data_IF_214237204145
#
_entry.id   IF_214237204145
#
_cell.length_a   1.000
_cell.length_b   1.000
_cell.length_c   1.000
_cell.angle_alpha   90.00
_cell.angle_beta   90.00
_cell.angle_gamma   90.00
#
_symmetry.space_group_name_H-M   'P 1'
#
loop_
_entity.id
_entity.type
_entity.pdbx_description
1 polymer ?
#
# COMPACT_ATOMS: atom_id res chain seq x y z
N UNK A 1 -20.20 -1.96 -4.81
CA UNK A 1 -18.60 -2.17 -5.12
C UNK A 1 -18.50 -1.70 -6.28
N UNK A 2 -17.66 -0.72 -6.61
CA UNK A 2 -17.45 0.18 -7.62
C UNK A 2 -16.65 -1.17 -9.05
N UNK A 3 -16.77 -0.84 -10.01
CA UNK A 3 -15.69 -1.80 -11.16
C UNK A 3 -14.31 -2.01 -10.81
N UNK A 4 -14.42 -0.58 -10.06
CA UNK A 4 -12.51 -0.61 -9.97
C UNK A 4 -11.78 -1.60 -8.99
N UNK A 5 -12.99 -1.56 -7.94
CA UNK A 5 -12.48 -2.56 -6.64
C UNK A 5 -12.42 -4.37 -7.27
N UNK A 6 -13.68 -4.44 -8.13
CA UNK A 6 -13.66 -5.97 -8.50
C UNK A 6 -12.19 -6.53 -9.43
N UNK A 7 -11.85 -5.27 -10.05
CA UNK A 7 -10.78 -5.61 -11.31
C UNK A 7 -9.67 -5.92 -9.82
N UNK A 8 -9.31 -5.15 -8.38
CA UNK A 8 -8.60 -5.29 -8.17
C UNK A 8 -8.31 -6.40 -7.89
N UNK A 9 -9.44 -7.15 -7.02
CA UNK A 9 -9.91 -8.03 -5.96
C UNK A 9 -9.54 -9.81 -7.21
N UNK A 10 -10.02 -9.37 -8.56
CA UNK A 10 -9.45 -10.43 -9.89
C UNK A 10 -8.16 -10.24 -9.65
N UNK A 11 -6.96 -9.04 -9.98
CA UNK A 11 -6.04 -9.19 -10.11
C UNK A 11 -4.62 -9.89 -9.00
N UNK A 12 -5.41 -9.59 -7.28
CA UNK A 12 -5.36 -10.08 -6.09
C UNK A 12 -5.18 -11.98 -6.42
N UNK A 13 -6.27 -12.20 -6.95
CA UNK A 13 -6.19 -13.50 -7.09
C UNK A 13 -5.45 -14.51 -7.98
N UNK A 14 -5.34 -13.58 -8.73
CA UNK A 14 -5.09 -14.15 -9.94
C UNK A 14 -3.19 -13.95 -9.32
N UNK A 15 -2.68 -13.25 -8.77
CA UNK A 15 -1.22 -12.61 -8.37
C UNK A 15 -1.36 -14.37 -6.95
N UNK A 16 -2.17 -14.08 -6.53
CA UNK A 16 -1.74 -14.99 -5.51
C UNK A 16 -2.10 -16.67 -5.96
N UNK A 17 -2.63 -16.95 -7.07
CA UNK A 17 -2.80 -18.09 -7.66
C UNK A 17 -1.29 -18.51 -8.61
N UNK A 18 -0.43 -17.00 -9.01
CA UNK A 18 0.29 -17.65 -9.70
C UNK A 18 1.62 -17.44 -8.60
N UNK A 19 1.47 -16.68 -7.44
CA UNK A 19 2.46 -17.56 -6.06
C UNK A 19 2.39 -18.99 -6.15
N UNK A 20 1.70 -19.66 -5.54
CA UNK A 20 1.35 -20.51 -5.10
C UNK A 20 1.72 -21.91 -6.25
N UNK A 21 1.29 -21.81 -7.47
CA UNK A 21 1.36 -22.45 -8.62
C UNK A 21 3.06 -22.42 -8.79
N UNK A 22 3.84 -21.37 -8.86
CA UNK A 22 5.43 -21.04 -8.58
C UNK A 22 6.00 -21.90 -7.45
N UNK A 23 5.16 -21.58 -6.45
CA UNK A 23 5.89 -22.02 -5.49
C UNK A 23 5.83 -23.71 -4.99
N UNK A 24 5.18 -24.32 -5.94
CA UNK A 24 4.84 -25.78 -5.83
C UNK A 24 5.48 -26.27 -6.59
N UNK A 25 5.92 -25.95 -7.71
CA UNK A 25 6.97 -25.71 -8.55
C UNK A 25 8.73 -25.32 -8.36
N UNK A 26 8.84 -24.70 -7.25
CA UNK A 26 9.86 -24.43 -6.94
C UNK A 26 10.21 -25.76 -5.92
N UNK A 27 9.07 -26.02 -5.05
CA UNK A 27 8.84 -27.67 -4.36
C UNK A 27 9.14 -28.67 -4.96
N UNK A 28 8.98 -28.60 -6.18
CA UNK A 28 8.93 -29.88 -6.73
C UNK A 28 10.10 -30.10 -7.53
N UNK A 29 10.94 -28.95 -7.77
CA UNK A 29 12.23 -28.82 -8.04
C UNK A 29 13.37 -28.93 -6.72
N UNK A 30 12.91 -29.01 -5.37
CA UNK A 30 13.84 -29.07 -4.49
C UNK A 30 13.17 -30.95 -4.08
N UNK A 31 12.84 -31.50 -4.61
CA UNK A 31 12.39 -32.69 -4.50
C UNK A 31 13.21 -34.07 -4.93
N UNK A 32 14.96 -34.20 -3.98
CA UNK A 32 16.11 -35.16 -4.33
C UNK A 32 15.06 -36.37 -4.79
N UNK A 33 14.38 -37.03 -4.09
CA UNK A 33 13.89 -37.82 -3.75
C UNK A 33 12.57 -38.51 -4.95
N UNK A 34 12.53 -37.56 -5.96
CA UNK A 34 11.50 -37.78 -7.26
C UNK A 34 12.42 -38.97 -8.17
N UNK A 35 11.89 -39.95 -8.92
CA UNK A 35 12.22 -40.66 -9.59
C UNK A 35 12.39 -40.47 -10.86
N UNK A 36 13.59 -40.36 -11.22
CA UNK A 36 14.20 -39.45 -12.70
C UNK A 36 14.60 -38.32 -12.31
N UNK A 37 14.93 -37.45 -11.37
CA UNK A 37 15.26 -36.23 -10.58
C UNK A 37 16.93 -35.79 -11.39
N UNK A 38 16.57 -34.86 -12.08
CA UNK A 38 17.96 -34.25 -12.49
C UNK A 38 17.97 -32.66 -12.30
N UNK A 39 19.24 -32.54 -11.31
CA UNK A 39 19.43 -31.30 -10.96
C UNK A 39 18.98 -29.99 -12.25
N UNK A 40 18.20 -29.40 -11.82
CA UNK A 40 17.97 -27.97 -12.28
C UNK A 40 19.41 -27.03 -13.05
N UNK A 41 19.15 -26.28 -13.63
CA UNK A 41 20.54 -25.58 -13.91
C UNK A 41 21.04 -24.45 -12.97
N UNK A 42 22.16 -24.54 -12.45
CA UNK A 42 22.38 -24.26 -11.59
C UNK A 42 22.27 -22.07 -11.79
N UNK A 43 22.33 -21.76 -13.05
CA UNK A 43 21.82 -20.23 -13.57
C UNK A 43 20.86 -20.57 -15.13
N UNK A 44 20.28 -19.89 -15.26
CA UNK A 44 19.82 -19.37 -16.50
C UNK A 44 18.13 -19.92 -16.26
N UNK A 45 17.13 -19.88 -17.48
CA UNK A 45 15.85 -20.64 -17.71
C UNK A 45 15.09 -21.80 -16.79
N UNK A 46 14.82 -21.32 -15.97
CA UNK A 46 13.92 -22.88 -15.11
C UNK A 46 14.94 -22.98 -13.63
N UNK A 47 16.01 -22.08 -13.65
CA UNK A 47 16.84 -22.34 -12.56
C UNK A 47 16.46 -22.28 -11.46
N UNK A 48 16.44 -22.76 -10.10
CA UNK A 48 15.65 -22.43 -8.82
C UNK A 48 15.66 -21.20 -8.21
N UNK A 49 17.08 -20.29 -8.97
CA UNK A 49 17.21 -19.18 -8.16
C UNK A 49 16.29 -17.85 -9.12
N UNK A 50 15.92 -18.39 -10.59
CA UNK A 50 14.95 -17.16 -11.31
C UNK A 50 13.77 -17.65 -10.69
N UNK A 51 13.71 -18.63 -10.36
CA UNK A 51 12.22 -19.14 -10.12
C UNK A 51 11.55 -17.96 -8.91
N UNK A 52 13.05 -18.55 -7.72
CA UNK A 52 12.80 -17.39 -6.65
C UNK A 52 12.64 -16.17 -6.25
N UNK A 53 13.71 -15.30 -7.70
CA UNK A 53 13.25 -14.23 -8.32
C UNK A 53 12.13 -13.70 -8.57
N UNK A 54 11.60 -14.45 -9.67
CA UNK A 54 10.12 -14.27 -10.30
C UNK A 54 9.21 -14.57 -9.04
N UNK A 55 9.08 -15.19 -8.30
CA UNK A 55 8.22 -15.33 -6.83
C UNK A 55 8.52 -13.89 -5.98
N UNK A 56 9.66 -13.25 -5.97
CA UNK A 56 9.67 -11.88 -5.55
C UNK A 56 9.25 -10.91 -5.86
N UNK A 57 9.49 -11.18 -7.24
CA UNK A 57 9.09 -9.69 -7.97
C UNK A 57 7.33 -9.57 -8.13
N UNK A 58 6.55 -11.10 -8.46
CA UNK A 58 5.08 -11.40 -8.07
C UNK A 58 4.86 -11.16 -6.64
N UNK A 59 5.42 -11.47 -5.70
CA UNK A 59 5.13 -10.40 -4.48
C UNK A 59 4.78 -9.11 -3.99
N UNK A 60 6.03 -8.60 -4.48
CA UNK A 60 6.14 -7.11 -4.96
C UNK A 60 4.16 -6.92 -5.91
N UNK A 61 4.53 -7.31 -6.52
CA UNK A 61 3.20 -6.59 -7.32
C UNK A 61 1.95 -6.66 -7.07
N UNK A 62 1.83 -8.47 -5.98
CA UNK A 62 0.68 -8.34 -5.31
C UNK A 62 0.49 -7.52 -3.51
N UNK A 63 1.49 -6.99 -3.15
CA UNK A 63 2.21 -5.89 -2.11
C UNK A 63 1.56 -4.77 -2.46
N UNK A 64 1.77 -4.50 -4.07
CA UNK A 64 1.48 -3.21 -4.36
C UNK A 64 -0.14 -2.68 -4.61
N UNK A 65 -0.37 -3.85 -5.28
CA UNK A 65 -1.99 -3.71 -5.12
C UNK A 65 -2.66 -3.77 -4.04
N UNK A 66 -2.62 -4.53 -2.97
CA UNK A 66 -3.23 -4.50 -1.99
C UNK A 66 -2.93 -2.56 -1.57
N UNK A 67 -1.60 -2.25 -1.61
CA UNK A 67 -1.55 -0.70 -1.15
C UNK A 67 -2.66 -0.05 -2.00
N UNK A 68 -2.75 -0.48 -3.44
CA UNK A 68 -4.01 0.84 -4.25
C UNK A 68 -4.99 0.13 -3.86
N UNK A 69 -5.41 -0.36 -3.42
CA UNK A 69 -6.71 -1.49 -3.03
C UNK A 69 -7.34 -0.73 -1.74
N UNK A 70 -6.39 -0.19 -0.78
CA UNK A 70 -6.32 0.65 0.57
C UNK A 70 -6.78 2.04 0.20
N UNK A 71 -5.66 2.70 -1.01
CA UNK A 71 -6.01 3.71 -1.21
C UNK A 71 -7.32 4.14 -1.66
N UNK A 72 -8.11 3.30 -3.13
CA UNK A 72 -9.07 3.19 -3.50
C UNK A 72 -10.43 3.01 -2.12
N UNK A 73 -9.87 2.13 -1.06
CA UNK A 73 -11.17 1.52 0.33
C UNK A 73 -11.26 3.04 0.68
N UNK A 74 -10.35 3.93 0.88
CA UNK A 74 -10.66 5.47 1.11
C UNK A 74 -11.64 6.31 0.95
N UNK A 75 -11.95 6.20 -0.43
CA UNK A 75 -12.84 6.65 -1.37
C UNK A 75 -13.62 5.98 -1.28
N UNK A 76 -14.27 5.01 -1.61
CA UNK A 76 -15.58 4.64 -1.54
C UNK A 76 -16.81 5.07 -0.41
N UNK A 77 -17.79 4.85 -0.08
CA UNK A 77 -18.87 5.52 0.19
C UNK A 77 -18.73 4.44 2.12
N UNK A 78 -19.22 5.13 2.87
CA UNK A 78 -19.43 4.65 4.37
C UNK A 78 -19.98 2.96 4.56
N UNK A 79 -21.06 2.36 3.89
CA UNK A 79 -21.40 1.56 3.37
C UNK A 79 -21.02 0.10 2.79
N UNK A 80 -19.77 0.56 2.01
CA UNK A 80 -19.12 -0.33 1.12
C UNK A 80 -17.54 -0.35 2.04
N UNK A 81 -17.06 0.49 2.75
CA UNK A 81 -15.57 0.79 3.05
C UNK A 81 -15.25 -0.10 3.94
N UNK A 82 -16.04 -0.30 5.24
CA UNK A 82 -15.90 -0.83 6.60
C UNK A 82 -15.48 -2.58 5.98
N UNK A 83 -16.73 -3.02 4.95
CA UNK A 83 -16.25 -4.15 4.51
C UNK A 83 -14.81 -4.32 3.30
N UNK A 84 -14.50 -3.56 2.92
CA UNK A 84 -13.42 -3.13 2.03
C UNK A 84 -12.09 -3.13 2.95
N UNK A 85 -12.05 -2.47 3.85
CA UNK A 85 -11.53 -2.30 5.01
C UNK A 85 -10.88 -3.65 5.62
N UNK A 86 -11.83 -4.63 6.73
CA UNK A 86 -12.27 -6.25 7.33
C UNK A 86 -11.07 -6.85 5.56
N UNK A 87 -11.53 -6.70 4.69
CA UNK A 87 -11.30 -7.88 3.46
C UNK A 87 -9.57 -7.24 3.08
N UNK A 88 -9.22 -6.47 2.95
CA UNK A 88 -7.89 -5.74 3.17
C UNK A 88 -6.96 -6.26 4.08
N UNK A 89 -7.45 -6.37 5.77
CA UNK A 89 -6.91 -6.68 6.33
C UNK A 89 -6.08 -7.96 6.33
N UNK A 90 -7.29 -8.94 5.78
CA UNK A 90 -7.46 -10.43 5.66
C UNK A 90 -5.56 -10.80 4.63
N UNK A 91 -6.34 -9.49 3.35
CA UNK A 91 -4.99 -9.95 2.75
C UNK A 91 -3.77 -9.60 2.66
N UNK A 92 -3.68 -8.64 3.85
CA UNK A 92 -2.37 -8.39 4.89
C UNK A 92 -1.59 -9.47 5.34
N UNK A 93 -2.54 -9.95 5.87
CA UNK A 93 -2.54 -11.12 6.85
C UNK A 93 -1.63 -12.31 5.77
N UNK A 94 -2.45 -12.64 4.75
CA UNK A 94 -2.36 -13.66 3.88
C UNK A 94 -0.63 -13.58 3.15
N UNK A 95 -0.77 -11.93 2.72
CA UNK A 95 0.49 -11.75 2.43
C UNK A 95 1.78 -11.92 3.01
N UNK A 96 1.93 -11.61 4.94
CA UNK A 96 2.77 -12.12 5.66
C UNK A 96 3.11 -13.32 5.52
N UNK A 97 2.06 -14.57 5.34
CA UNK A 97 1.82 -15.88 5.74
C UNK A 97 2.66 -15.96 4.43
N UNK A 98 2.50 -15.86 3.00
CA UNK A 98 2.71 -15.83 1.94
C UNK A 98 4.29 -15.28 1.87
N UNK A 99 4.95 -14.33 2.12
CA UNK A 99 6.16 -13.78 2.38
C UNK A 99 7.35 -14.99 3.34
N UNK A 100 6.59 -15.04 4.30
CA UNK A 100 7.13 -15.98 5.21
C UNK A 100 7.36 -17.62 4.21
N UNK A 101 6.36 -17.90 3.49
CA UNK A 101 6.51 -19.25 3.03
C UNK A 101 7.48 -19.14 1.75
N UNK A 102 7.64 -18.18 0.81
CA UNK A 102 8.62 -18.04 0.23
C UNK A 102 9.87 -17.79 0.51
N UNK A 103 10.30 -17.31 1.92
CA UNK A 103 11.28 -16.58 2.12
C UNK A 103 12.06 -18.36 2.49
N UNK A 104 11.29 -19.46 3.52
CA UNK A 104 11.66 -20.89 3.66
C UNK A 104 11.56 -21.55 2.38
N UNK A 105 10.97 -21.27 1.34
CA UNK A 105 11.02 -22.36 0.32
C UNK A 105 12.17 -21.46 -0.56
N UNK A 106 12.57 -20.24 -0.46
CA UNK A 106 14.13 -19.82 -0.86
C UNK A 106 15.35 -20.65 -0.38
N UNK A 107 15.16 -20.68 0.88
CA UNK A 107 16.28 -21.14 1.96
C UNK A 107 16.20 -22.48 1.38
N UNK A 108 15.35 -23.67 1.57
CA UNK A 108 15.01 -25.09 0.72
C UNK A 108 15.92 -25.41 -0.47
N UNK A 109 15.74 -24.35 -1.57
CA UNK A 109 15.97 -24.41 -2.59
C UNK A 109 17.53 -23.87 -2.88
N UNK A 110 17.97 -22.91 -2.06
CA UNK A 110 19.40 -22.94 -2.04
C UNK A 110 20.21 -24.11 -1.29
N UNK A 111 19.74 -24.81 -0.07
CA UNK A 111 20.24 -25.84 0.41
C UNK A 111 19.71 -27.24 -0.44
N UNK A 112 19.39 -26.83 -1.60
CA UNK A 112 19.04 -28.39 -2.75
C UNK A 112 20.12 -28.05 -3.54
N UNK A 113 20.12 -26.78 -3.95
CA UNK A 113 21.31 -26.56 -5.17
C UNK A 113 22.75 -26.61 -4.26
N UNK A 114 23.26 -26.45 -3.10
CA UNK A 114 24.40 -27.16 -2.27
C UNK A 114 24.70 -28.13 -2.79
N UNK A 115 23.56 -29.24 -2.28
CA UNK A 115 23.43 -30.39 -2.54
C UNK A 115 23.76 -31.14 -3.90
N UNK A 116 23.26 -30.74 -4.57
CA UNK A 116 23.34 -30.98 -6.15
C UNK A 116 24.96 -30.96 -6.54
N UNK A 117 25.31 -29.16 -6.13
CA UNK A 117 27.01 -29.33 -6.30
C UNK A 117 27.52 -29.81 -6.47
N UNK A 118 27.37 -30.67 -4.29
CA UNK A 118 28.33 -31.14 -3.87
C UNK A 118 28.22 -32.64 -4.55
N UNK A 119 27.12 -33.39 -4.92
CA UNK A 119 27.45 -34.51 -5.86
C UNK A 119 27.40 -34.65 -6.45
N UNK A 120 27.25 -33.48 -7.59
CA UNK A 120 28.04 -33.97 -9.15
C UNK A 120 30.02 -33.70 -8.85
N UNK A 121 30.17 -33.21 -7.60
CA UNK A 121 31.92 -32.71 -7.14
C UNK A 121 32.42 -34.57 -7.17
N UNK A 122 31.23 -35.08 -5.74
CA UNK A 122 31.86 -36.05 -6.14
C UNK A 122 32.01 -37.32 -7.19
N UNK A 123 30.56 -36.96 -7.90
CA UNK A 123 30.35 -37.99 -9.48
C UNK A 123 31.61 -37.57 -10.27
N UNK A 124 32.27 -36.11 -10.31
CA UNK A 124 33.10 -36.22 -11.20
C UNK A 124 34.56 -36.36 -11.01
N UNK A 125 34.77 -36.45 -9.77
CA UNK A 125 35.92 -37.02 -8.47
C UNK A 125 36.01 -38.66 -9.09
N UNK A 126 35.15 -39.33 -8.98
CA UNK A 126 34.79 -40.90 -9.14
C UNK A 126 35.20 -41.05 -10.52
N UNK A 127 34.51 -40.48 -11.35
CA UNK A 127 35.20 -40.44 -12.98
C UNK A 127 36.35 -40.71 -13.31
N UNK A 128 37.05 -39.31 -12.68
CA UNK A 128 38.84 -38.94 -12.73
C UNK A 128 39.65 -39.90 -12.04
N UNK A 129 39.14 -40.92 -11.07
CA UNK A 129 39.84 -41.64 -10.58
C UNK A 129 39.86 -42.93 -11.45
N UNK A 130 38.46 -43.02 -11.96
CA UNK A 130 38.33 -44.00 -12.66
C UNK A 130 39.43 -44.61 -14.36
N UNK A 131 39.94 -43.04 -14.45
CA UNK A 131 40.72 -42.61 -16.00
C UNK A 131 41.68 -43.03 -15.53
N UNK A 132 42.51 -42.76 -14.41
CA UNK A 132 44.31 -42.89 -14.49
C UNK A 132 44.51 -44.46 -14.20
N UNK A 133 43.67 -45.47 -14.12
CA UNK A 133 44.12 -46.68 -13.86
C UNK A 133 44.81 -47.28 -14.73
N UNK A 134 44.61 -47.45 -16.57
CA UNK A 134 44.57 -47.81 -17.58
C UNK A 134 45.83 -47.64 -18.05
N UNK A 135 47.02 -46.96 -18.08
CA UNK A 135 48.47 -47.00 -18.53
C UNK A 135 49.44 -47.06 -17.61
N UNK A 136 50.31 -47.79 -17.38
CA UNK A 136 51.35 -48.45 -17.03
C UNK A 136 52.05 -49.63 -17.03
N UNK A 137 52.53 -49.51 -18.46
CA UNK A 137 53.94 -50.43 -18.47
C UNK A 137 54.59 -50.07 -19.33
N UNK A 138 55.88 -50.02 -18.97
CA UNK A 138 57.22 -49.24 -20.03
C UNK A 138 58.51 -49.10 -19.36
N UNK A 139 59.47 -50.12 -18.81
CA UNK A 139 60.35 -50.28 -17.24
C UNK A 139 61.52 -49.24 -18.07
N UNK A 140 62.35 -49.11 -17.11
CA UNK A 140 63.64 -47.87 -16.90
C UNK A 140 64.11 -47.22 -17.42
N UNK A 141 63.22 -46.42 -18.38
CA UNK A 141 63.50 -45.06 -19.23
C UNK A 141 62.44 -44.35 -18.01
N UNK A 142 61.49 -44.79 -17.04
CA UNK A 142 60.59 -44.56 -16.26
C UNK A 142 60.94 -43.24 -15.42
N UNK A 143 61.80 -43.36 -14.84
CA UNK A 143 62.31 -42.48 -13.54
C UNK A 143 62.44 -41.28 -14.01
N UNK A 144 63.29 -41.07 -14.92
CA UNK A 144 63.42 -39.68 -15.56
C UNK A 144 62.51 -38.92 -16.15
N UNK A 145 61.65 -39.69 -17.10
CA UNK A 145 60.61 -39.44 -17.35
C UNK A 145 58.91 -39.00 -16.36
N UNK A 146 59.05 -39.86 -15.37
CA UNK A 146 58.31 -39.30 -14.65
C UNK A 146 58.57 -38.47 -13.89
N UNK A 147 59.89 -38.00 -13.51
CA UNK A 147 60.50 -36.72 -12.61
C UNK A 147 60.30 -35.77 -13.76
N UNK A 148 60.01 -35.64 -15.11
CA UNK A 148 60.05 -34.51 -16.04
C UNK A 148 58.39 -34.48 -16.01
N UNK A 149 57.90 -35.48 -16.10
CA UNK A 149 56.00 -35.16 -16.26
C UNK A 149 55.60 -34.82 -14.84
N UNK A 150 56.03 -34.96 -13.61
CA UNK A 150 55.91 -34.11 -12.42
C UNK A 150 56.86 -32.98 -12.65
N UNK A 151 57.72 -32.63 -12.95
CA UNK A 151 57.83 -31.39 -12.58
C UNK A 151 56.74 -30.52 -14.06
N UNK A 152 56.80 -31.11 -15.06
CA UNK A 152 55.75 -30.16 -15.90
C UNK A 152 54.11 -30.15 -15.24
N UNK A 153 54.07 -31.40 -14.52
CA UNK A 153 52.95 -30.79 -13.64
C UNK A 153 53.10 -30.30 -12.69
N UNK A 154 54.03 -29.84 -12.05
CA UNK A 154 54.62 -28.87 -10.59
C UNK A 154 54.10 -27.65 -10.96
N UNK A 155 54.59 -27.72 -12.89
CA UNK A 155 55.14 -26.27 -13.12
C UNK A 155 53.62 -26.12 -13.35
N UNK A 156 52.76 -26.73 -14.13
CA UNK A 156 51.34 -26.31 -14.46
C UNK A 156 50.55 -25.91 -13.47
N UNK A 157 50.26 -26.86 -12.65
CA UNK A 157 49.69 -26.30 -11.40
C UNK A 157 50.41 -24.94 -10.37
N UNK A 158 51.66 -24.63 -10.50
CA UNK A 158 52.47 -23.37 -9.93
C UNK A 158 51.61 -22.25 -11.13
N UNK A 159 51.79 -22.35 -12.59
CA UNK A 159 50.81 -21.54 -12.98
C UNK A 159 49.80 -21.30 -12.75
N UNK A 160 48.69 -22.41 -12.77
CA UNK A 160 47.24 -22.50 -12.25
C UNK A 160 47.47 -21.69 -11.18
N UNK A 161 48.07 -22.17 -9.93
CA UNK A 161 47.52 -21.38 -8.68
C UNK A 161 48.39 -20.03 -8.38
N UNK A 162 49.54 -19.64 -9.78
CA UNK A 162 50.09 -17.94 -9.78
C UNK A 162 48.87 -17.12 -10.34
N UNK A 163 48.08 -17.88 -11.60
CA UNK A 163 46.86 -17.18 -11.89
C UNK A 163 45.73 -17.19 -11.01
N UNK A 164 45.19 -18.03 -10.19
CA UNK A 164 44.06 -17.90 -8.85
C UNK A 164 44.68 -16.94 -8.46
N UNK A 165 45.53 -16.55 -8.02
CA UNK A 165 46.16 -15.70 -6.76
C UNK A 165 45.86 -14.37 -7.59
N UNK A 166 46.32 -13.95 -8.71
CA UNK A 166 46.57 -12.70 -9.38
C UNK A 166 44.73 -12.81 -9.50
N UNK A 167 43.46 -13.43 -9.71
CA UNK A 167 42.52 -13.50 -9.62
C UNK A 167 42.02 -13.38 -8.22
N UNK A 168 42.40 -13.64 -7.16
CA UNK A 168 41.71 -13.59 -5.82
C UNK A 168 42.38 -12.45 -5.48
N UNK A 169 43.51 -11.55 -5.69
CA UNK A 169 43.94 -10.44 -5.46
C UNK A 169 43.02 -9.28 -6.58
N UNK A 170 42.47 -9.13 -7.40
CA UNK A 170 41.84 -8.49 -8.01
C UNK A 170 40.51 -8.54 -7.37
N UNK A 171 39.80 -9.55 -7.59
CA UNK A 171 38.81 -9.72 -6.55
C UNK A 171 38.60 -9.24 -4.83
N UNK A 172 39.89 -9.36 -4.20
CA UNK A 172 39.96 -8.59 -2.84
C UNK A 172 40.00 -7.22 -3.46
N UNK A 173 40.74 -6.46 -4.14
CA UNK A 173 40.57 -5.09 -4.34
C UNK A 173 38.91 -5.01 -4.77
N UNK A 174 38.64 -5.69 -5.59
CA UNK A 174 37.17 -4.86 -5.69
C UNK A 174 36.24 -4.93 -4.73
N UNK A 175 36.37 -6.23 -3.76
CA UNK A 175 35.34 -6.20 -2.71
C UNK A 175 36.39 -5.00 -1.41
N UNK A 176 37.07 -4.62 -1.36
CA UNK A 176 38.05 -3.41 -0.93
C UNK A 176 37.35 -2.02 -1.36
N UNK A 177 37.22 -1.75 -2.90
CA UNK A 177 36.90 -0.64 -2.66
C UNK A 177 35.05 -0.80 -2.93
N UNK A 178 34.65 -1.75 -3.45
CA UNK A 178 32.92 -2.27 -2.58
C UNK A 178 32.46 -1.71 -1.24
N UNK A 179 33.22 -2.22 -0.38
CA UNK A 179 33.21 -2.19 0.95
C UNK A 179 33.03 -0.54 1.32
N UNK A 180 34.52 -0.14 0.52
CA UNK A 180 34.65 1.29 1.24
C UNK A 180 33.17 2.25 0.32
N UNK A 181 32.97 2.04 -0.57
CA UNK A 181 31.51 2.72 -1.03
C UNK A 181 30.66 2.12 -0.36
N UNK A 182 30.21 1.04 0.01
CA UNK A 182 28.96 0.95 0.96
C UNK A 182 29.62 1.70 2.40
N UNK A 183 30.65 1.62 3.15
CA UNK A 183 31.02 2.32 4.09
C UNK A 183 30.09 4.18 4.45
N UNK A 184 30.95 4.16 3.25
CA UNK A 184 30.62 5.93 2.34
C UNK A 184 28.80 6.01 2.54
N UNK A 185 28.31 5.17 1.80
CA UNK A 185 26.32 5.01 1.19
C UNK A 185 25.97 5.27 3.01
N UNK A 186 26.48 4.15 3.60
CA UNK A 186 25.97 4.09 5.46
C UNK A 186 26.44 5.16 6.43
N UNK A 187 27.58 5.72 6.04
CA UNK A 187 27.71 7.36 6.23
C UNK A 187 26.54 8.53 6.48
N UNK A 188 26.42 8.29 4.59
CA UNK A 188 25.79 9.80 4.13
C UNK A 188 24.39 9.40 4.59
N UNK A 189 23.82 8.05 4.27
CA UNK A 189 22.33 7.15 4.89
C UNK A 189 22.21 8.04 6.68
N UNK A 190 23.24 7.51 7.60
CA UNK A 190 23.31 8.34 8.72
C UNK A 190 23.12 9.23 8.77
N UNK A 191 23.77 10.23 8.25
CA UNK A 191 23.57 11.42 8.27
C UNK A 191 22.56 12.11 7.88
N UNK A 192 21.77 11.54 6.71
CA UNK A 192 20.31 11.75 6.35
C UNK A 192 19.04 11.21 7.37
N UNK A 193 19.74 10.16 8.07
CA UNK A 193 18.64 9.59 9.33
C UNK A 193 18.99 10.66 10.30
N UNK A 194 19.89 11.41 11.01
CA UNK A 194 20.08 12.47 11.94
C UNK A 194 19.25 13.88 11.60
N UNK A 195 19.04 14.60 10.24
CA UNK A 195 18.87 15.46 9.61
C UNK A 195 17.43 14.82 9.59
N UNK A 196 16.63 13.57 8.87
CA UNK A 196 15.07 13.31 9.28
C UNK A 196 14.57 13.59 10.48
N UNK A 197 15.50 13.06 11.49
CA UNK A 197 14.78 13.32 13.19
C UNK A 197 15.27 15.04 13.15
N UNK A 198 15.98 15.94 12.84
CA UNK A 198 15.59 17.22 13.69
C UNK A 198 14.65 18.01 12.22
N UNK A 199 14.33 17.14 11.38
CA UNK A 199 13.09 17.81 10.69
C UNK A 199 11.60 17.28 11.12
N UNK A 200 11.60 15.83 11.54
CA UNK A 200 10.04 15.39 12.49
C UNK A 200 10.04 16.25 13.70
N UNK A 201 11.24 16.53 14.26
CA UNK A 201 11.35 17.26 15.54
C UNK A 201 10.50 19.02 15.40
N UNK A 202 11.11 19.38 14.25
CA UNK A 202 9.95 20.62 13.69
C UNK A 202 8.56 20.19 13.07
N UNK A 203 8.22 19.03 12.41
CA UNK A 203 6.98 18.43 11.86
C UNK A 203 5.62 18.79 13.07
N UNK A 204 6.59 18.14 14.17
CA UNK A 204 5.82 18.36 15.87
C UNK A 204 4.80 19.44 15.90
N UNK A 205 5.52 20.71 15.82
CA UNK A 205 5.12 22.02 16.02
C UNK A 205 4.04 22.48 15.18
N UNK A 206 4.14 22.58 13.57
CA UNK A 206 3.17 22.61 12.87
C UNK A 206 1.57 21.70 12.88
N UNK A 207 2.02 20.39 12.84
CA UNK A 207 0.80 19.39 13.49
C UNK A 207 -0.42 19.91 14.75
N UNK A 208 0.51 20.23 15.56
CA UNK A 208 -0.08 21.13 16.64
C UNK A 208 -1.00 22.24 16.19
N UNK A 209 -0.29 23.46 15.38
CA UNK A 209 -1.57 24.06 14.97
C UNK A 209 -2.36 24.13 14.16
N UNK A 210 -2.33 22.68 13.07
CA UNK A 210 -3.20 21.93 12.15
C UNK A 210 -4.62 21.87 13.06
N UNK A 211 -4.23 20.76 14.54
CA UNK A 211 -4.88 20.73 15.49
C UNK A 211 -5.80 21.66 15.68
N UNK A 212 -5.29 23.04 16.15
CA UNK A 212 -5.82 24.17 16.75
C UNK A 212 -6.58 24.28 16.12
N UNK A 213 -6.67 24.64 14.54
CA UNK A 213 -7.78 25.24 14.01
C UNK A 213 -8.98 24.32 13.98
N UNK A 214 -8.91 22.92 13.58
CA UNK A 214 -9.70 21.68 13.26
C UNK A 214 -10.66 21.92 14.74
N UNK A 215 -9.80 21.74 15.55
CA UNK A 215 -10.78 22.16 17.28
C UNK A 215 -11.21 23.31 17.37
N UNK A 216 -11.13 24.50 16.62
CA UNK A 216 -11.59 25.95 16.81
C UNK A 216 -13.00 25.54 16.03
N UNK A 217 -12.71 25.26 14.61
CA UNK A 217 -14.04 24.60 13.56
C UNK A 217 -15.35 24.04 14.58
N UNK A 218 -14.91 22.95 15.64
CA UNK A 218 -16.03 22.13 16.10
C UNK A 218 -16.61 22.77 17.21
N UNK A 219 -15.93 23.77 18.16
CA UNK A 219 -16.15 24.55 18.58
C UNK A 219 -17.80 25.85 18.77
N UNK A 220 -16.83 26.12 16.57
CA UNK A 220 -17.85 27.33 16.21
C UNK A 220 -19.41 26.59 15.44
N UNK A 221 -18.98 25.66 14.99
CA UNK A 221 -20.23 24.14 14.73
C UNK A 221 -21.06 24.33 15.65
N UNK A 222 -20.95 23.82 16.65
CA UNK A 222 -21.84 23.85 18.08
C UNK A 222 -22.91 24.71 18.44
N UNK A 223 -21.74 26.25 18.57
CA UNK A 223 -22.72 27.39 18.50
C UNK A 223 -23.27 27.62 17.60
N UNK A 224 -23.39 27.64 16.54
CA UNK A 224 -24.98 27.53 14.98
C UNK A 224 -25.55 26.76 15.57
N UNK A 225 -24.89 25.63 15.22
CA UNK A 225 -26.18 24.77 15.78
C UNK A 225 -27.23 25.49 16.93
N UNK A 226 -26.75 25.44 18.12
CA UNK A 226 -27.66 25.97 19.40
C UNK A 226 -28.88 27.20 18.97
N UNK A 227 -28.02 27.90 18.12
CA UNK A 227 -28.19 29.51 18.06
C UNK A 227 -29.37 29.36 16.84
N UNK A 228 -29.62 28.17 16.20
CA UNK A 228 -30.48 28.19 15.18
C UNK A 228 -31.58 27.34 15.95
N UNK A 229 -30.98 26.32 17.03
CA UNK A 229 -32.60 25.85 17.53
C UNK A 229 -33.36 26.68 18.41
N UNK A 230 -32.77 27.67 19.15
CA UNK A 230 -32.92 28.79 19.61
C UNK A 230 -34.11 29.88 19.03
N UNK A 231 -33.57 30.47 17.92
CA UNK A 231 -34.48 30.90 16.86
C UNK A 231 -35.71 30.38 16.37
N UNK A 232 -35.61 29.34 15.89
CA UNK A 232 -36.77 28.05 15.57
C UNK A 232 -37.57 28.02 17.04
N UNK A 233 -37.16 27.63 18.11
CA UNK A 233 -38.20 27.82 19.44
C UNK A 233 -38.78 29.28 20.08
N UNK A 234 -38.01 30.39 19.63
CA UNK A 234 -38.64 31.89 19.47
C UNK A 234 -39.35 32.00 18.46
N UNK A 235 -39.76 31.71 17.61
CA UNK A 235 -40.67 32.01 16.60
C UNK A 235 -41.39 30.77 16.37
N UNK A 236 -41.69 29.55 16.84
CA UNK A 236 -42.88 28.71 16.89
C UNK A 236 -44.13 29.47 18.33
N UNK A 237 -42.97 30.06 19.37
CA UNK A 237 -43.67 30.49 20.71
C UNK A 237 -44.03 31.75 20.39
N UNK A 238 -43.78 32.93 19.11
CA UNK A 238 -44.45 33.81 18.80
C UNK A 238 -45.83 33.27 17.89
N UNK A 239 -45.43 32.12 17.14
CA UNK A 239 -46.77 31.47 16.27
C UNK A 239 -48.00 31.50 17.64
N UNK A 240 -47.57 30.46 18.49
CA UNK A 240 -48.57 30.53 19.57
C UNK A 240 -49.26 31.83 20.48
N UNK A 241 -48.11 32.52 20.39
CA UNK A 241 -48.68 34.30 21.13
C UNK A 241 -49.77 34.66 20.22
N UNK A 242 -49.40 34.33 19.37
CA UNK A 242 -50.31 35.21 18.19
C UNK A 242 -51.71 34.65 17.95
N UNK A 243 -51.81 33.37 17.82
CA UNK A 243 -52.91 32.04 17.61
C UNK A 243 -53.97 32.58 19.14
N UNK A 244 -53.10 32.88 20.05
CA UNK A 244 -53.81 32.61 21.77
C UNK A 244 -54.33 34.20 21.63
N UNK A 245 -54.22 35.21 21.13
CA UNK A 245 -54.06 36.97 21.22
C UNK A 245 -55.46 36.46 19.92
N UNK A 246 -55.40 36.01 18.86
CA UNK A 246 -56.43 35.82 17.70
C UNK A 246 -57.68 35.22 18.67
N UNK A 247 -57.39 33.71 19.37
CA UNK A 247 -58.54 33.63 19.83
C UNK A 247 -59.55 34.45 20.84
N UNK A 248 -58.46 34.99 21.48
CA UNK A 248 -59.12 35.89 22.50
C UNK A 248 -59.61 36.96 21.94
N UNK A 249 -58.94 37.64 20.95
CA UNK A 249 -59.68 38.56 20.11
C UNK A 249 -61.60 38.21 19.75
N UNK A 250 -61.20 37.01 18.92
CA UNK A 250 -62.48 36.67 18.46
C UNK A 250 -63.11 36.12 19.18
N UNK A 251 -63.13 35.83 20.41
CA UNK A 251 -64.34 35.44 21.43
C UNK A 251 -64.95 37.29 21.88
N UNK A 252 -64.20 38.55 22.00
CA UNK A 252 -64.48 39.56 22.31
C UNK A 252 -65.16 40.56 21.17
N UNK A 253 -64.81 39.77 19.86
CA UNK A 253 -65.80 40.96 18.23
C UNK A 253 -67.04 39.59 17.96
N UNK A 254 -67.13 38.43 18.54
CA UNK A 254 -68.79 37.89 18.81
C UNK A 254 -69.68 38.58 19.96
N UNK A 255 -68.87 39.16 21.07
CA UNK A 255 -70.11 39.71 21.40
C UNK A 255 -70.59 41.34 21.60
N UNK A 256 -70.20 41.61 20.11
CA UNK A 256 -70.72 43.38 19.76
C UNK A 256 -71.53 43.16 18.93
N UNK A 257 -71.91 41.64 18.62
CA UNK A 257 -73.15 41.60 17.16
C UNK A 257 -74.79 41.64 18.14
N UNK A 258 -74.84 42.03 19.33
CA UNK A 258 -76.81 41.89 19.48
C UNK A 258 -77.04 43.43 19.57
N UNK A 259 -78.12 43.60 19.05
CA UNK A 259 -78.88 44.96 19.15
C UNK A 259 -78.44 45.71 18.09
N UNK A 260 -78.98 46.47 16.95
CA UNK A 260 -79.73 47.53 16.71
C UNK A 260 -80.87 47.85 16.26
N UNK A 261 -82.06 48.12 15.80
CA UNK A 261 -83.60 47.87 15.03
C UNK A 261 -83.46 49.40 14.55
N UNK A 262 -84.50 49.29 13.60
CA UNK A 262 -85.40 50.35 13.35
C UNK A 262 -84.62 52.06 13.13
N UNK A 263 -85.30 52.24 11.83
CA UNK A 263 -85.74 53.81 11.56
C UNK A 263 -85.16 54.45 10.45
N UNK A 264 -86.33 54.61 9.18
CA UNK A 264 -86.41 55.23 8.19
C UNK A 264 -85.86 57.28 8.28
N UNK A 265 -85.56 57.89 7.31
CA UNK A 265 -86.26 59.25 7.00
C UNK A 265 -86.17 59.42 5.31
N UNK A 266 -87.05 60.48 5.31
CA UNK A 266 -88.00 60.59 4.06
C UNK A 266 -87.30 61.85 3.14
N UNK A 267 -87.98 62.05 1.52
CA UNK A 267 -87.94 62.84 0.76
C UNK A 267 -86.97 63.72 0.67
N UNK A 268 -86.20 63.46 -0.66
CA UNK A 268 -86.69 64.11 -2.29
C UNK A 268 -87.04 65.68 -1.87
N UNK A 269 -86.44 66.28 -3.00
CA UNK A 269 -86.34 67.70 -3.78
C UNK A 269 -85.80 68.60 -4.01
N UNK A 270 -84.53 68.60 -5.36
CA UNK A 270 -83.66 69.37 -5.73
C UNK A 270 -84.47 70.85 -6.17
N UNK A 271 -83.87 72.08 -6.95
CA UNK A 271 -82.77 72.29 -6.94
C UNK A 271 -82.37 74.09 -7.58
N UNK A 272 -81.40 74.60 -7.20
CA UNK A 272 -81.12 75.56 -8.22
C UNK A 272 -79.67 76.08 -7.49
N UNK A 273 -78.66 76.24 -8.80
CA UNK A 273 -77.91 77.15 -9.76
C UNK A 273 -77.66 78.60 -8.78
N UNK A 274 -76.41 78.71 -8.43
CA UNK A 274 -75.67 79.96 -8.84
C UNK A 274 -74.34 80.49 -8.34
N UNK A 275 -73.90 79.92 -9.58
CA UNK A 275 -72.44 80.57 -9.99
C UNK A 275 -71.55 81.39 -8.98
N UNK A 276 -69.90 81.32 -9.46
CA UNK A 276 -68.92 82.55 -9.39
C UNK A 276 -68.64 83.14 -7.74
N UNK A 277 -67.39 83.05 -7.81
CA UNK A 277 -66.02 83.99 -6.93
C UNK A 277 -65.21 82.67 -6.63
N UNK A 278 -63.48 81.94 -7.10
CA UNK A 278 -63.33 83.10 -7.81
C UNK A 278 -61.98 83.70 -6.39
N UNK A 279 -61.19 83.22 -5.82
CA UNK A 279 -59.82 83.65 -5.88
C UNK A 279 -59.57 85.15 -5.47
N UNK A 280 -58.93 84.93 -3.83
CA UNK A 280 -57.39 85.77 -3.87
C UNK A 280 -57.58 86.63 -2.43
N UNK A 281 -55.96 86.44 -1.69
CA UNK A 281 -55.96 87.45 -0.54
C UNK A 281 -55.73 86.64 0.47
N UNK A 282 -55.15 86.78 0.96
CA UNK A 282 -53.43 86.96 1.52
C UNK A 282 -52.83 85.97 2.36
#
# INVERSE_FOLDING_TARGET
MTTLFQTYEEEYRDGVRAIREESEALRHSCDLKATGYKPPPATGPGSRVQRGAHLTTVLAQVRELVNSMEYEANDLPAAHRQTAKERIAEYRINLRTLEEGIARLKADASAADRLDLLGDMERRKMDARGASDAKASGDLDDVTKEHRVMMLDNTAKFKDASGKLVQAERLLNDTERLGNDALTSLRSQTETMQNIQETTIAVDEEVSEARKIINGMQKVMIKHKLILIAIIIVLVFLIFVAIYVSAAKHRRNSSSKSTEATGEPITSVAPSLSWLVSKAEH
#
